data_IF_942591577266
#
_entry.id   IF_942591577266
#
_cell.length_a   1.000
_cell.length_b   1.000
_cell.length_c   1.000
_cell.angle_alpha   90.00
_cell.angle_beta   90.00
_cell.angle_gamma   90.00
#
_symmetry.space_group_name_H-M   'P 1'
#
loop_
_entity.id
_entity.type
_entity.pdbx_description
1 polymer ?
#
# COMPACT_ATOMS: atom_id res chain seq x y z
N UNK A 1 7.16 -3.11 -1.64
CA UNK A 1 6.17 -3.64 -1.35
C UNK A 1 4.72 -2.88 -1.65
N UNK A 2 3.82 -3.96 -1.84
CA UNK A 2 2.44 -3.22 -2.55
C UNK A 2 1.63 -3.60 -0.75
N UNK A 3 0.75 -2.49 -1.25
CA UNK A 3 -0.71 -2.27 0.03
C UNK A 3 -1.63 -1.87 -0.92
N UNK A 4 -3.07 -2.89 -0.14
CA UNK A 4 -4.04 -2.08 -0.59
C UNK A 4 -4.84 -0.94 0.58
N UNK A 5 -5.14 0.30 0.38
CA UNK A 5 -5.49 0.95 1.24
C UNK A 5 -6.77 1.84 1.22
N UNK A 6 -7.03 1.16 2.57
CA UNK A 6 -8.81 2.08 2.65
C UNK A 6 -8.75 3.29 2.82
N UNK A 7 -9.67 4.17 1.81
CA UNK A 7 -9.79 5.61 1.65
C UNK A 7 -9.15 6.40 0.85
N UNK A 8 -8.33 5.42 0.42
CA UNK A 8 -7.18 6.00 -1.14
C UNK A 8 -8.35 6.47 -2.22
N UNK A 9 -8.83 7.49 -1.84
CA UNK A 9 -9.80 8.06 -2.84
C UNK A 9 -9.67 9.31 -4.04
N UNK A 10 -8.56 9.53 -3.36
CA UNK A 10 -7.98 11.30 -4.10
C UNK A 10 -6.62 11.49 -4.06
N UNK A 11 -5.59 12.51 -4.30
CA UNK A 11 -4.03 12.76 -4.73
C UNK A 11 -4.13 13.54 -3.62
N UNK A 12 -4.98 14.26 -2.43
CA UNK A 12 -4.29 14.74 -1.19
C UNK A 12 -4.41 13.68 -0.71
N UNK A 13 -5.39 12.66 0.00
CA UNK A 13 -5.06 11.49 0.17
C UNK A 13 -3.44 10.83 0.38
N UNK A 14 -3.39 10.55 -1.00
CA UNK A 14 -2.14 9.96 -1.44
C UNK A 14 -1.15 10.82 -0.93
N UNK A 15 -1.05 11.97 -0.36
CA UNK A 15 -0.32 13.24 -0.58
C UNK A 15 0.27 12.91 0.78
N UNK A 16 -0.86 12.93 1.30
CA UNK A 16 -0.89 12.83 3.09
C UNK A 16 -0.16 11.40 3.83
N UNK A 17 -0.42 10.43 2.99
CA UNK A 17 0.00 8.85 3.02
C UNK A 17 1.71 9.09 2.88
N UNK A 18 2.04 9.66 1.48
CA UNK A 18 3.28 9.55 1.32
C UNK A 18 4.20 10.53 1.90
N UNK A 19 3.65 11.50 3.20
CA UNK A 19 4.01 12.18 4.09
C UNK A 19 4.39 11.14 5.10
N UNK A 20 3.09 10.42 5.72
CA UNK A 20 3.65 9.77 6.62
C UNK A 20 4.76 8.27 6.55
N UNK A 21 5.07 8.21 5.54
CA UNK A 21 6.11 7.12 5.08
C UNK A 21 7.37 7.84 4.98
N UNK A 22 7.47 8.87 4.14
CA UNK A 22 8.77 9.84 4.01
C UNK A 22 9.31 10.17 5.27
N UNK A 23 8.36 10.91 6.30
CA UNK A 23 8.84 11.03 7.55
C UNK A 23 9.55 9.70 8.32
N UNK A 24 9.12 8.28 8.23
CA UNK A 24 9.80 7.32 8.53
C UNK A 24 11.19 6.72 7.84
N UNK A 25 10.89 7.85 6.20
CA UNK A 25 12.10 7.07 5.03
C UNK A 25 11.98 8.01 4.16
N UNK A 26 12.54 8.89 4.53
CA UNK A 26 13.30 9.96 3.10
C UNK A 26 12.93 9.88 1.87
N UNK A 27 13.44 8.55 2.06
CA UNK A 27 14.08 8.02 0.15
C UNK A 27 13.10 6.96 -0.25
N UNK A 28 12.30 6.97 0.70
CA UNK A 28 10.92 5.87 0.01
C UNK A 28 10.42 6.15 -0.98
N UNK A 29 9.97 5.09 -2.40
CA UNK A 29 9.89 5.92 -3.85
C UNK A 29 8.01 5.01 -3.27
N UNK A 30 7.14 6.08 -3.28
CA UNK A 30 5.17 5.82 -3.31
C UNK A 30 5.03 5.79 -4.31
N UNK A 31 4.35 5.24 -4.79
CA UNK A 31 3.41 5.38 -6.37
C UNK A 31 1.88 4.70 -5.37
N UNK A 32 1.15 5.95 -5.61
CA UNK A 32 -0.08 5.57 -5.28
C UNK A 32 -0.92 5.36 -6.77
N UNK A 33 -1.89 4.34 -6.67
CA UNK A 33 -3.27 4.03 -8.01
C UNK A 33 -4.80 4.09 -6.87
N UNK A 34 -4.74 5.74 -7.13
CA UNK A 34 -6.05 5.87 -6.63
C UNK A 34 -7.51 4.85 -7.31
N UNK A 35 -6.98 4.66 -8.39
CA UNK A 35 -8.34 3.86 -9.43
C UNK A 35 -8.36 2.66 -8.97
N UNK A 36 -7.37 2.02 -7.85
CA UNK A 36 -7.44 0.45 -7.72
C UNK A 36 -7.23 0.63 -6.14
N UNK A 37 -7.29 1.71 -5.09
CA UNK A 37 -7.15 1.76 -3.94
C UNK A 37 -5.42 1.59 -3.16
N UNK A 38 -4.74 1.11 -4.21
CA UNK A 38 -3.84 0.58 -4.09
C UNK A 38 -2.31 0.93 -4.06
N UNK A 39 -1.27 1.29 -3.20
CA UNK A 39 0.06 1.85 -2.56
C UNK A 39 1.51 0.87 -2.83
N UNK A 40 1.94 1.48 -3.64
CA UNK A 40 3.07 0.94 -3.87
C UNK A 40 4.31 1.60 -3.26
N UNK A 41 4.99 1.04 -1.96
CA UNK A 41 6.24 1.47 -1.33
C UNK A 41 7.90 0.54 -1.69
N UNK A 42 8.64 1.54 -2.15
CA UNK A 42 9.68 0.88 -2.43
C UNK A 42 11.05 1.74 -1.49
N UNK A 43 11.03 1.16 -0.24
CA UNK A 43 11.90 1.34 0.78
C UNK A 43 13.16 0.23 1.01
N UNK A 44 14.47 0.62 1.07
CA UNK A 44 15.01 -0.31 1.21
C UNK A 44 15.51 -0.74 3.07
N UNK A 45 14.59 0.38 3.91
CA UNK A 45 15.02 0.73 4.99
C UNK A 45 13.71 -0.16 6.25
N UNK A 46 12.49 0.12 5.61
CA UNK A 46 11.14 0.21 6.69
C UNK A 46 10.44 -1.20 5.91
N UNK A 47 10.20 -1.98 7.02
CA UNK A 47 9.15 -3.11 6.85
C UNK A 47 7.91 -3.27 7.06
N UNK A 48 6.90 -3.99 6.03
CA UNK A 48 5.31 -4.16 5.91
C UNK A 48 5.06 -3.62 7.33
N UNK A 49 5.07 -4.28 8.33
CA UNK A 49 4.86 -3.65 9.73
C UNK A 49 4.65 -2.42 10.03
N UNK A 50 6.00 -1.07 9.63
CA UNK A 50 6.61 -0.32 10.09
C UNK A 50 5.26 0.55 8.89
N UNK A 51 5.48 0.42 7.93
CA UNK A 51 4.22 0.93 6.84
C UNK A 51 2.88 0.96 7.41
N UNK A 52 2.44 -0.53 7.99
CA UNK A 52 0.96 -0.38 8.23
C UNK A 52 0.99 0.11 9.25
N UNK A 53 1.46 0.34 9.98
CA UNK A 53 1.06 0.97 11.48
C UNK A 53 1.54 2.60 11.46
N UNK A 54 2.42 3.07 10.59
CA UNK A 54 2.19 4.48 9.70
C UNK A 54 1.20 5.01 9.24
N UNK A 55 0.64 3.98 8.47
CA UNK A 55 -0.85 4.10 7.56
C UNK A 55 -1.82 4.03 8.84
N UNK A 56 -1.77 3.30 9.41
CA UNK A 56 -3.05 3.20 10.52
C UNK A 56 -3.01 4.00 11.33
N UNK A 57 -1.68 5.34 12.01
CA UNK A 57 -1.50 5.89 12.82
C UNK A 57 -1.95 7.25 11.88
N UNK A 58 -2.06 7.56 10.43
CA UNK A 58 -2.30 8.41 9.91
C UNK A 58 -3.71 8.51 9.73
N UNK A 59 -4.61 7.61 10.21
CA UNK A 59 -5.58 6.78 9.77
C UNK A 59 -6.28 6.48 8.56
N UNK A 60 -4.99 6.00 8.24
CA UNK A 60 -5.62 5.50 6.11
C UNK A 60 -5.11 3.84 6.74
N UNK A 61 -5.69 2.53 6.72
CA UNK A 61 -5.94 2.07 7.78
C UNK A 61 -5.36 0.76 6.33
N UNK A 62 -4.04 0.14 6.17
CA UNK A 62 -3.77 -0.50 4.66
C UNK A 62 -3.44 -1.88 5.35
N UNK A 63 -3.42 -2.91 4.41
CA UNK A 63 -3.05 -4.39 4.34
C UNK A 63 -2.63 -4.92 3.16
N UNK A 64 -1.05 -5.50 3.57
CA UNK A 64 -0.01 -5.71 2.60
C UNK A 64 -1.08 -6.68 1.43
N UNK A 65 -1.09 -6.07 -0.31
CA UNK A 65 -2.20 -6.58 -0.95
C UNK A 65 -1.23 -7.81 -1.34
N UNK A 66 -1.57 -8.95 -1.42
CA UNK A 66 -1.09 -10.17 -2.24
C UNK A 66 -0.34 -9.75 -3.54
N UNK A 67 0.94 -9.98 -3.62
CA UNK A 67 1.31 -10.12 -4.54
C UNK A 67 0.91 -11.94 -5.55
N UNK A 68 -0.54 -11.06 -6.27
CA UNK A 68 -0.61 -11.98 -7.20
C UNK A 68 0.23 -12.33 -8.67
N UNK A 69 0.73 -12.64 -9.16
CA UNK A 69 1.33 -13.08 -10.31
C UNK A 69 -0.03 -12.70 -10.95
N UNK A 70 -0.09 -12.40 -11.73
CA UNK A 70 -1.26 -12.57 -13.33
C UNK A 70 -0.89 -14.00 -14.00
N UNK A 71 -2.03 -15.14 -12.97
CA UNK A 71 -1.69 -16.16 -13.67
C UNK A 71 -2.28 -17.11 -12.41
N UNK A 72 -2.03 -17.01 -10.89
CA UNK A 72 -2.71 -18.09 -10.06
C UNK A 72 -4.17 -17.92 -10.47
N UNK A 73 -4.64 -19.07 -11.21
CA UNK A 73 -5.77 -19.77 -11.30
C UNK A 73 -6.41 -20.49 -9.78
N UNK A 74 -6.20 -19.50 -8.88
CA UNK A 74 -7.72 -20.07 -7.52
C UNK A 74 -8.69 -20.00 -8.21
N UNK A 75 -8.94 -20.91 -8.93
CA UNK A 75 -10.48 -21.43 -9.14
C UNK A 75 -10.13 -23.09 -8.69
N UNK A 76 -10.45 -23.85 -8.19
CA UNK A 76 -10.84 -25.37 -8.33
C UNK A 76 -11.86 -25.30 -8.66
N UNK A 77 -12.14 -26.53 -9.31
CA UNK A 77 -14.06 -27.08 -9.33
C UNK A 77 -14.91 -26.27 -9.65
N UNK A 78 -15.20 -26.40 -11.17
CA UNK A 78 -16.61 -26.83 -11.68
C UNK A 78 -16.83 -27.74 -11.68
N UNK A 79 -18.23 -28.28 -11.17
CA UNK A 79 -18.84 -30.06 -11.50
C UNK A 79 -18.74 -30.66 -12.70
#
# INVERSE_FOLDING_TARGET
MLFDVLGLVDEATARSIAFSVHALDPQAKITANIGRGRLLVESGKLQENDISDALRAAGFPASLAPEHPEGSTCCGSCG
#
